data_IF_004339249177
#
_entry.id   IF_004339249177
#
_cell.length_a   1.000
_cell.length_b   1.000
_cell.length_c   1.000
_cell.angle_alpha   90.00
_cell.angle_beta   90.00
_cell.angle_gamma   90.00
#
_symmetry.space_group_name_H-M   'P 1'
#
loop_
_entity.id
_entity.type
_entity.pdbx_description
1 polymer ?
#
# COMPACT_ATOMS: atom_id res chain seq x y z
N UNK A 1 -6.04 -0.07 -1.91
CA UNK A 1 -6.99 -0.74 -2.32
C UNK A 1 -8.43 0.37 -2.80
N UNK A 2 -9.05 0.04 -4.05
CA UNK A 2 -9.70 0.97 -4.91
C UNK A 2 -9.32 1.33 -5.70
N UNK A 3 -8.85 2.24 -6.16
CA UNK A 3 -7.70 2.33 -7.28
C UNK A 3 -6.52 1.31 -7.79
N UNK A 4 -6.57 0.63 -8.31
CA UNK A 4 -5.66 -0.48 -8.78
C UNK A 4 -5.14 -0.48 -10.01
N UNK A 5 -5.35 0.46 -11.35
CA UNK A 5 -5.38 0.37 -12.69
C UNK A 5 -5.21 2.45 -13.01
N UNK A 6 -4.36 2.53 -13.96
CA UNK A 6 -4.20 4.18 -14.78
C UNK A 6 -5.33 4.53 -15.07
N UNK A 7 -6.04 6.34 -14.46
CA UNK A 7 -6.98 6.78 -15.17
C UNK A 7 -8.34 6.12 -13.29
N UNK A 8 -8.45 5.49 -12.55
CA UNK A 8 -8.82 5.43 -11.65
C UNK A 8 -8.75 5.79 -10.90
N UNK A 9 -9.51 6.65 -9.89
CA UNK A 9 -9.75 7.55 -8.08
C UNK A 9 -10.76 6.93 -7.52
N UNK A 10 -10.90 7.08 -6.34
CA UNK A 10 -12.11 6.98 -5.80
C UNK A 10 -12.38 8.10 -4.57
N UNK A 11 -11.46 9.18 -4.49
CA UNK A 11 -11.57 10.39 -3.33
C UNK A 11 -11.08 11.60 -4.61
N UNK A 12 -11.80 12.86 -4.22
CA UNK A 12 -11.74 13.60 -4.57
C UNK A 12 -10.15 13.92 -4.33
N UNK A 13 -9.36 14.68 -5.44
CA UNK A 13 -8.00 14.91 -5.27
C UNK A 13 -8.12 16.30 -3.97
N UNK A 14 -9.39 17.04 -3.76
CA UNK A 14 -8.95 18.25 -2.91
C UNK A 14 -8.48 17.40 -1.25
N UNK A 15 -9.44 15.91 -1.21
CA UNK A 15 -9.32 15.33 0.08
C UNK A 15 -7.58 15.26 0.20
N UNK A 16 -7.21 14.57 -0.33
CA UNK A 16 -5.63 13.92 -0.85
C UNK A 16 -4.59 15.44 -0.62
N UNK A 17 -5.04 16.37 -0.97
CA UNK A 17 -3.97 17.72 -0.65
C UNK A 17 -4.41 18.50 0.99
N UNK A 18 -5.41 17.87 1.64
CA UNK A 18 -5.89 18.08 3.06
C UNK A 18 -5.49 17.00 3.99
N UNK A 19 -4.71 15.95 3.10
CA UNK A 19 -4.23 15.05 4.25
C UNK A 19 -3.03 14.49 4.37
N UNK A 20 -3.19 14.30 5.42
CA UNK A 20 -1.78 13.16 5.55
C UNK A 20 -1.73 11.41 4.70
N UNK A 21 -1.17 12.03 3.57
CA UNK A 21 -0.85 10.83 2.04
C UNK A 21 0.42 9.45 2.89
N UNK A 22 -0.22 8.72 2.88
CA UNK A 22 0.99 7.17 3.29
C UNK A 22 0.88 6.76 2.11
N UNK A 23 1.85 5.83 1.37
CA UNK A 23 1.87 4.80 0.26
C UNK A 23 2.44 3.65 0.77
N UNK A 24 2.16 2.24 0.06
CA UNK A 24 2.46 1.69 0.69
C UNK A 24 3.99 1.02 -0.24
N UNK A 25 3.49 1.47 -1.60
CA UNK A 25 5.12 1.76 -2.79
C UNK A 25 4.59 2.89 -3.96
N UNK A 26 5.49 3.67 -3.87
CA UNK A 26 5.55 4.85 -4.34
C UNK A 26 5.16 5.13 -5.61
N UNK A 27 6.33 4.17 -6.79
CA UNK A 27 6.05 3.85 -8.09
C UNK A 27 4.50 3.63 -8.63
N UNK A 28 4.47 2.17 -7.49
CA UNK A 28 2.79 1.94 -8.05
C UNK A 28 1.80 2.37 -8.11
N UNK A 29 1.84 3.51 -6.41
CA UNK A 29 0.80 4.67 -5.99
C UNK A 29 0.51 5.64 -7.28
N UNK A 30 2.40 6.12 -7.70
CA UNK A 30 1.75 7.47 -8.97
C UNK A 30 1.37 6.71 -10.11
N UNK A 31 1.23 5.22 -10.64
CA UNK A 31 1.17 4.49 -11.45
C UNK A 31 -0.15 3.76 -11.24
N UNK A 32 -1.04 3.14 -10.83
CA UNK A 32 -2.25 2.99 -10.62
C UNK A 32 -2.82 3.11 -9.45
N UNK A 33 -2.33 3.72 -8.09
CA UNK A 33 -3.08 3.55 -7.19
C UNK A 33 -3.62 5.02 -6.90
N UNK A 34 -4.55 5.74 -5.83
CA UNK A 34 -5.49 6.67 -5.53
C UNK A 34 -4.55 7.82 -6.32
N UNK A 35 -3.16 8.18 -5.74
CA UNK A 35 -2.20 8.91 -6.15
C UNK A 35 -2.31 9.18 -8.22
N UNK A 36 -2.27 8.29 -8.78
CA UNK A 36 -2.23 8.92 -10.30
C UNK A 36 -2.93 9.66 -10.48
N UNK A 37 -4.24 9.74 -11.17
CA UNK A 37 -4.65 10.42 -11.67
C UNK A 37 -4.49 12.41 -11.19
N UNK A 38 -4.17 12.29 -9.46
CA UNK A 38 -3.99 14.01 -9.28
C UNK A 38 -2.95 14.10 -9.46
N UNK A 39 -1.58 13.25 -9.98
CA UNK A 39 -0.54 13.33 -9.95
C UNK A 39 -0.37 13.65 -11.75
N UNK A 40 -0.66 13.07 -12.14
CA UNK A 40 -0.86 13.44 -14.15
C UNK A 40 -1.92 14.29 -14.39
N UNK A 41 -2.85 15.34 -13.69
CA UNK A 41 -3.28 16.06 -13.63
C UNK A 41 -2.33 17.22 -13.08
N UNK A 42 -1.52 17.13 -12.39
CA UNK A 42 -0.62 18.24 -11.65
C UNK A 42 -1.02 18.76 -10.05
N UNK A 43 -2.34 17.81 -10.07
CA UNK A 43 -3.36 18.43 -8.86
C UNK A 43 -2.44 17.57 -7.70
N UNK A 44 -1.65 17.23 -7.41
CA UNK A 44 -0.92 16.60 -6.62
C UNK A 44 0.90 16.30 -6.80
N UNK A 45 1.47 16.11 -6.05
CA UNK A 45 2.86 16.12 -6.21
C UNK A 45 3.53 14.71 -5.61
N UNK A 46 4.77 13.91 -5.87
CA UNK A 46 5.01 13.07 -4.85
C UNK A 46 5.76 13.73 -3.74
N UNK A 47 6.21 14.69 -3.67
CA UNK A 47 6.95 15.15 -2.04
C UNK A 47 5.98 16.09 -1.39
N UNK A 48 4.67 15.83 -1.90
CA UNK A 48 3.50 15.37 -0.68
C UNK A 48 2.96 14.34 0.06
N UNK A 49 3.20 13.48 -0.84
CA UNK A 49 3.44 12.11 0.21
C UNK A 49 4.14 11.71 1.44
N UNK A 50 3.50 12.29 2.55
CA UNK A 50 4.18 11.92 3.93
C UNK A 50 4.96 10.95 3.74
N UNK A 51 5.04 9.72 3.48
CA UNK A 51 6.13 8.63 3.94
C UNK A 51 5.69 7.37 3.26
N UNK A 52 6.39 6.42 3.30
CA UNK A 52 5.74 5.03 2.44
C UNK A 52 5.21 4.51 4.50
N UNK A 53 4.49 3.67 4.34
CA UNK A 53 3.82 2.31 5.20
C UNK A 53 5.48 2.30 6.31
N UNK A 54 6.24 1.37 5.62
CA UNK A 54 7.35 1.04 6.44
C UNK A 54 8.12 1.90 7.20
N UNK A 55 8.73 3.09 6.62
CA UNK A 55 8.71 3.94 7.36
C UNK A 55 8.59 4.57 8.30
N UNK A 56 7.23 4.90 8.46
CA UNK A 56 6.51 4.79 9.76
C UNK A 56 6.50 3.98 10.55
N UNK A 57 6.24 2.54 10.29
CA UNK A 57 6.39 1.58 11.22
C UNK A 57 7.38 1.04 11.60
N UNK A 58 8.66 1.60 10.77
CA UNK A 58 10.34 1.87 11.44
C UNK A 58 10.76 3.07 12.56
N UNK A 59 9.34 3.71 12.45
CA UNK A 59 9.85 4.89 13.25
C UNK A 59 10.69 6.12 12.41
N UNK A 60 11.04 5.48 11.35
CA UNK A 60 11.68 6.89 10.35
C UNK A 60 10.95 8.05 9.91
N UNK A 61 9.50 7.60 10.23
CA UNK A 61 8.63 8.88 9.74
C UNK A 61 7.34 8.74 10.88
N UNK A 62 6.76 9.79 10.97
CA UNK A 62 5.55 10.29 11.57
C UNK A 62 4.11 9.93 10.94
N UNK A 63 3.46 9.25 11.62
CA UNK A 63 2.01 9.05 10.79
C UNK A 63 0.94 10.43 11.32
N UNK A 64 0.06 9.85 12.26
CA UNK A 64 -0.74 11.27 12.30
C UNK A 64 -0.34 11.81 13.65
N UNK A 65 -0.52 13.28 13.79
CA UNK A 65 0.56 14.17 14.50
C UNK A 65 -0.96 14.86 15.43
N UNK A 66 -1.95 14.87 14.95
CA UNK A 66 -3.56 15.33 15.44
C UNK A 66 -4.44 14.83 15.39
N UNK A 67 -5.68 14.87 16.32
CA UNK A 67 -6.84 14.27 15.96
C UNK A 67 -7.80 14.62 15.19
N UNK A 68 -6.91 16.15 14.90
CA UNK A 68 -8.32 16.63 13.62
C UNK A 68 -7.19 16.29 11.80
N UNK A 69 -6.39 15.64 12.13
CA UNK A 69 -5.86 14.97 10.77
C UNK A 69 -6.38 14.39 9.76
N UNK A 70 -6.60 14.56 8.73
CA UNK A 70 -7.09 13.75 8.02
C UNK A 70 -5.81 12.66 7.10
N UNK A 71 -6.24 11.42 7.27
CA UNK A 71 -5.39 10.68 6.84
C UNK A 71 -5.45 9.51 5.99
N UNK A 72 -4.90 10.00 4.61
CA UNK A 72 -5.24 8.82 3.27
C UNK A 72 -4.22 7.41 3.14
N UNK A 73 -4.64 6.72 3.37
CA UNK A 73 -3.50 4.97 2.48
C UNK A 73 -3.52 4.93 1.53
N UNK A 74 -2.85 5.50 0.68
CA UNK A 74 -2.95 4.85 -0.88
C UNK A 74 -2.60 3.53 -1.15
N UNK A 75 -3.05 2.49 -0.93
CA UNK A 75 -2.49 1.01 -1.20
C UNK A 75 -2.87 0.43 -2.52
N UNK A 76 -1.58 -0.17 -3.41
CA UNK A 76 -1.18 -0.48 -4.29
C UNK A 76 -1.34 -2.00 -4.21
N UNK A 77 -1.01 -2.75 -3.19
CA UNK A 77 -0.74 -3.97 -3.32
C UNK A 77 1.09 -4.41 -3.40
N UNK A 78 1.41 -4.63 -2.01
CA UNK A 78 3.22 -4.93 -2.82
C UNK A 78 4.02 -6.35 -2.51
N UNK A 79 4.23 -7.42 -2.91
CA UNK A 79 5.12 -8.73 -3.54
C UNK A 79 4.94 -9.23 -2.15
N UNK A 80 5.68 -8.29 -1.16
CA UNK A 80 6.76 -8.59 0.15
C UNK A 80 5.30 -9.23 1.41
N UNK A 81 3.69 -8.55 1.33
CA UNK A 81 2.70 -8.29 2.03
C UNK A 81 2.45 -10.08 1.88
N UNK A 82 2.11 -10.61 0.42
CA UNK A 82 1.80 -12.10 0.06
C UNK A 82 2.78 -13.08 -0.04
N UNK A 83 4.05 -12.98 0.34
CA UNK A 83 5.27 -13.92 0.78
C UNK A 83 5.48 -14.01 2.17
N UNK A 84 5.06 -12.74 2.74
CA UNK A 84 5.56 -13.09 4.41
C UNK A 84 3.90 -13.28 4.80
N UNK A 85 2.43 -13.85 4.58
CA UNK A 85 1.60 -14.18 4.89
C UNK A 85 1.41 -15.97 4.12
N UNK A 86 2.20 -16.40 3.08
CA UNK A 86 2.58 -17.29 2.01
C UNK A 86 3.44 -18.08 3.29
N UNK A 87 4.44 -17.54 3.38
CA UNK A 87 5.56 -18.38 4.74
C UNK A 87 5.34 -18.41 5.55
N UNK A 88 4.35 -17.74 6.35
CA UNK A 88 3.50 -17.84 8.00
C UNK A 88 2.33 -18.90 7.87
N UNK A 89 1.81 -18.96 6.41
CA UNK A 89 0.17 -20.26 6.16
C UNK A 89 1.30 -21.65 5.94
N UNK A 90 2.45 -21.33 4.75
CA UNK A 90 3.11 -22.40 4.42
C UNK A 90 3.89 -23.47 6.39
N UNK A 91 4.69 -22.52 7.28
CA UNK A 91 5.38 -23.00 8.28
C UNK A 91 3.74 -23.59 9.44
N UNK A 92 2.78 -23.16 9.33
CA UNK A 92 1.70 -23.17 10.18
C UNK A 92 1.24 -24.66 9.68
N UNK A 93 0.89 -24.60 8.29
CA UNK A 93 0.51 -25.96 7.29
C UNK A 93 1.45 -27.18 7.39
N UNK A 94 3.07 -26.68 7.49
CA UNK A 94 3.68 -27.72 7.92
C UNK A 94 3.56 -28.27 9.54
N UNK A 95 3.71 -27.27 10.81
CA UNK A 95 3.47 -27.86 12.18
C UNK A 95 1.99 -28.70 12.35
N UNK A 96 0.85 -28.43 11.50
CA UNK A 96 -0.24 -29.09 11.58
C UNK A 96 -0.55 -29.95 10.75
N UNK A 97 0.35 -30.26 9.76
CA UNK A 97 0.31 -31.67 9.07
C UNK A 97 -0.51 -31.46 8.45
N UNK A 98 -1.06 -30.71 7.83
CA UNK A 98 -2.56 -29.69 7.23
C UNK A 98 -2.18 -29.35 5.62
N UNK A 99 -1.61 -30.37 4.94
CA UNK A 99 -1.03 -30.27 3.64
C UNK A 99 -1.27 -31.43 2.95
N UNK A 100 -1.48 -31.05 1.11
CA UNK A 100 -1.66 -32.29 0.53
C UNK A 100 0.09 -32.19 -0.41
N UNK A 101 0.60 -32.91 -0.38
CA UNK A 101 1.79 -33.22 -1.69
C UNK A 101 1.78 -33.71 -2.03
N UNK A 102 2.63 -33.04 -3.77
CA UNK A 102 2.10 -33.49 -4.67
C UNK A 102 3.85 -34.00 -5.45
N UNK A 103 4.18 -35.16 -5.95
CA UNK A 103 5.45 -35.01 -6.79
C UNK A 103 5.31 -34.15 -7.98
N UNK A 104 5.78 -33.04 -8.15
CA UNK A 104 6.10 -32.33 -9.34
C UNK A 104 7.40 -32.77 -10.27
N UNK A 105 7.87 -33.44 -9.32
CA UNK A 105 9.04 -34.42 -10.63
C UNK A 105 8.92 -35.65 -10.10
N UNK A 106 9.40 -36.70 -11.07
CA UNK A 106 9.39 -38.06 -10.71
C UNK A 106 10.70 -38.59 -9.93
#
# INVERSE_FOLDING_TARGET
VGADAPGKQELDPLILKQAVVVVDDMDQAIHAGELNVPVKAGAFNKEMVKANLGQILMGGKSGRSSVRDITVFDSTGVAIEDIAVAKWLYQRASNLGTFLSLPLVE
#
